data_IF_977225963017
#
_entry.id   IF_977225963017
#
_cell.length_a   1.000
_cell.length_b   1.000
_cell.length_c   1.000
_cell.angle_alpha   90.00
_cell.angle_beta   90.00
_cell.angle_gamma   90.00
#
_symmetry.space_group_name_H-M   'P 1'
#
loop_
_entity.id
_entity.type
_entity.pdbx_description
1 polymer ?
#
# COMPACT_ATOMS: atom_id res chain seq x y z
N UNK A 1 14.08 5.36 -16.41
CA UNK A 1 14.18 6.02 -14.84
C UNK A 1 14.19 6.78 -14.34
N UNK A 2 13.49 6.89 -13.45
CA UNK A 2 12.55 7.97 -12.73
C UNK A 2 13.84 8.12 -11.62
N UNK A 3 14.13 9.74 -12.10
CA UNK A 3 15.74 10.56 -11.09
C UNK A 3 15.31 10.22 -10.08
N UNK A 4 16.43 9.81 -8.92
CA UNK A 4 16.24 9.33 -7.60
C UNK A 4 15.49 10.57 -6.24
N UNK A 5 14.59 11.37 -6.97
CA UNK A 5 14.09 12.78 -6.25
C UNK A 5 12.95 12.47 -6.02
N UNK A 6 12.06 11.63 -6.53
CA UNK A 6 10.50 11.83 -6.70
C UNK A 6 9.97 10.20 -6.99
N UNK A 7 10.60 9.02 -6.52
CA UNK A 7 10.40 7.81 -6.32
C UNK A 7 8.42 7.67 -5.90
N UNK A 8 8.56 8.47 -4.38
CA UNK A 8 7.57 8.83 -3.80
C UNK A 8 6.48 9.68 -4.98
N UNK A 9 6.34 10.55 -5.46
CA UNK A 9 5.82 11.45 -6.57
C UNK A 9 5.42 10.49 -7.04
N UNK A 10 5.84 9.64 -8.30
CA UNK A 10 5.43 8.79 -9.21
C UNK A 10 4.54 7.64 -8.38
N UNK A 11 4.95 6.86 -7.39
CA UNK A 11 4.29 5.99 -6.70
C UNK A 11 3.02 6.33 -5.79
N UNK A 12 2.72 7.58 -5.19
CA UNK A 12 1.94 8.03 -4.05
C UNK A 12 0.77 8.30 -4.92
N UNK A 13 0.55 8.78 -5.94
CA UNK A 13 -0.59 8.94 -6.58
C UNK A 13 -0.96 8.06 -7.37
N UNK A 14 -0.65 6.57 -7.84
CA UNK A 14 -0.82 5.54 -8.32
C UNK A 14 -1.49 4.76 -7.37
N UNK A 15 -0.71 4.17 -6.10
CA UNK A 15 -1.56 3.78 -5.09
C UNK A 15 -2.33 4.09 -4.63
N UNK A 16 -2.94 5.16 -4.33
CA UNK A 16 -3.99 6.02 -4.04
C UNK A 16 -5.16 5.58 -5.02
N UNK A 17 -4.82 5.84 -6.81
CA UNK A 17 -5.66 5.73 -7.51
C UNK A 17 -6.20 4.38 -7.74
N UNK A 18 -5.17 2.96 -7.58
CA UNK A 18 -5.60 2.10 -7.59
C UNK A 18 -5.88 1.12 -6.87
N UNK A 19 -5.48 1.58 -5.53
CA UNK A 19 -6.23 1.01 -3.62
C UNK A 19 -7.02 1.64 -3.27
N UNK A 20 -7.17 2.93 -3.40
CA UNK A 20 -8.32 3.41 -2.60
C UNK A 20 -7.91 4.00 -1.13
N UNK A 21 -6.51 3.55 -0.67
CA UNK A 21 -6.35 3.78 0.37
C UNK A 21 -6.03 5.30 0.97
N UNK A 22 -6.27 5.25 1.88
CA UNK A 22 -6.51 6.89 3.09
C UNK A 22 -4.77 7.29 2.82
N UNK A 23 -4.99 8.57 2.48
CA UNK A 23 -3.47 9.03 1.66
C UNK A 23 -2.29 9.28 3.24
N UNK A 24 -3.14 9.07 4.44
CA UNK A 24 -2.11 9.29 5.76
C UNK A 24 -1.54 7.54 5.85
N UNK A 25 -2.52 6.76 5.18
CA UNK A 25 -1.60 5.36 5.32
C UNK A 25 -0.60 4.73 4.64
N UNK A 26 -1.30 5.57 3.11
CA UNK A 26 0.24 5.28 2.06
C UNK A 26 1.20 6.17 2.57
N UNK A 27 1.47 7.31 2.86
CA UNK A 27 2.11 8.54 3.11
C UNK A 27 3.21 7.26 4.15
N UNK A 28 2.32 6.86 5.23
CA UNK A 28 3.14 5.54 6.28
C UNK A 28 3.45 4.49 5.89
N UNK A 29 2.89 4.37 4.50
CA UNK A 29 3.42 2.53 3.92
C UNK A 29 4.74 2.10 4.31
N UNK A 30 4.82 0.81 4.98
CA UNK A 30 6.00 0.20 4.82
C UNK A 30 6.06 -0.92 3.74
N UNK A 31 7.57 -1.30 3.30
CA UNK A 31 7.60 -2.42 2.58
C UNK A 31 6.90 -3.95 3.47
N UNK A 32 6.80 -4.09 4.75
CA UNK A 32 6.13 -4.78 5.40
C UNK A 32 4.92 -5.11 5.59
N UNK A 33 4.18 -4.18 5.34
CA UNK A 33 2.77 -3.79 5.07
C UNK A 33 2.13 -4.38 3.54
N UNK A 34 3.14 -4.71 2.57
CA UNK A 34 2.76 -5.38 1.34
C UNK A 34 3.16 -6.47 1.23
N UNK A 35 1.97 -7.26 1.44
CA UNK A 35 2.13 -9.03 1.60
C UNK A 35 1.64 -9.56 0.27
N UNK A 36 1.85 -10.90 -0.17
CA UNK A 36 1.12 -11.90 -1.09
C UNK A 36 0.55 -12.88 -0.40
N UNK A 37 -0.85 -13.15 -0.76
CA UNK A 37 -1.88 -14.12 -1.19
C UNK A 37 -1.66 -15.16 -1.69
N UNK A 38 -1.05 -16.44 -1.51
CA UNK A 38 -0.84 -17.59 -2.50
C UNK A 38 -1.94 -17.92 -3.22
N UNK A 39 -3.17 -18.52 -1.90
CA UNK A 39 -4.20 -19.15 -3.00
C UNK A 39 -4.87 -18.05 -3.89
N UNK A 40 -5.15 -16.90 -4.24
CA UNK A 40 -5.55 -15.71 -4.43
C UNK A 40 -4.97 -14.62 -5.37
N UNK A 41 -3.45 -15.86 -5.08
CA UNK A 41 -2.16 -14.89 -6.17
C UNK A 41 -2.12 -13.63 -6.60
N UNK A 42 -2.05 -12.88 -5.10
CA UNK A 42 -2.50 -11.17 -5.23
C UNK A 42 -1.77 -10.75 -4.06
N UNK A 43 -0.90 -9.65 -4.34
CA UNK A 43 -0.94 -8.70 -3.30
C UNK A 43 -1.71 -7.67 -3.10
N UNK A 44 -1.41 -7.63 -1.71
CA UNK A 44 -2.20 -7.09 -0.82
C UNK A 44 -1.66 -5.77 0.31
N UNK A 45 -2.09 -4.49 0.74
CA UNK A 45 -1.46 -3.71 1.96
C UNK A 45 -2.68 -3.97 2.91
N UNK A 46 -1.34 -4.58 3.85
CA UNK A 46 -2.10 -4.98 5.38
C UNK A 46 -2.22 -3.53 5.84
N UNK A 47 -3.81 -3.11 6.34
CA UNK A 47 -3.44 -1.86 7.17
C UNK A 47 -3.55 -2.47 8.72
N UNK A 48 -2.61 -2.14 9.66
CA UNK A 48 -2.98 -2.65 10.91
C UNK A 48 -2.64 -1.55 12.35
N UNK A 49 -3.27 -2.06 13.10
CA UNK A 49 -2.61 -1.19 14.61
C UNK A 49 -1.24 -1.83 14.95
N UNK A 50 -0.41 -2.54 14.03
CA UNK A 50 0.84 -2.68 14.97
C UNK A 50 2.15 -2.07 14.92
N UNK A 51 1.93 -1.09 13.76
CA UNK A 51 2.72 -0.29 13.18
C UNK A 51 2.90 1.22 14.97
N UNK A 52 4.00 1.40 14.53
CA UNK A 52 3.42 2.19 16.40
C UNK A 52 2.99 3.99 16.50
N UNK A 53 2.48 3.65 15.54
CA UNK A 53 1.08 4.96 15.44
C UNK A 53 0.15 3.92 15.51
N UNK A 54 -0.72 4.07 17.29
CA UNK A 54 -1.99 3.83 16.81
C UNK A 54 -3.37 4.54 15.92
N UNK A 55 -3.80 3.35 14.88
CA UNK A 55 -5.19 3.80 14.81
C UNK A 55 -5.97 3.82 15.73
N UNK A 56 -7.44 4.77 15.63
CA UNK A 56 -8.03 5.43 16.24
C UNK A 56 -8.62 4.19 17.03
N UNK A 57 -9.22 3.17 16.36
CA UNK A 57 -10.23 2.42 16.57
C UNK A 57 -9.93 0.75 15.67
N UNK A 58 -10.59 0.01 16.50
CA UNK A 58 -10.11 -1.50 16.20
C UNK A 58 -10.82 -1.61 14.48
N UNK A 59 -11.66 -0.82 14.01
CA UNK A 59 -12.49 -1.10 12.54
C UNK A 59 -11.51 -0.93 11.45
N UNK A 60 -10.56 0.32 12.29
CA UNK A 60 -9.24 0.42 11.35
C UNK A 60 -8.52 -0.23 10.17
N UNK A 61 -8.47 -1.84 10.79
CA UNK A 61 -7.84 -2.90 10.25
C UNK A 61 -8.64 -3.46 9.07
N UNK A 62 -7.73 -3.57 8.21
CA UNK A 62 -8.33 -3.95 6.95
C UNK A 62 -7.01 -4.48 5.87
N UNK A 63 -7.52 -5.32 4.68
CA UNK A 63 -6.51 -5.98 4.03
C UNK A 63 -7.19 -4.85 2.56
N UNK A 64 -6.32 -4.21 2.04
CA UNK A 64 -6.01 -3.52 0.66
C UNK A 64 -5.81 -4.45 -0.54
N UNK A 65 -6.54 -5.16 -1.84
CA UNK A 65 -6.04 -5.75 -2.62
C UNK A 65 -5.26 -4.60 -3.50
N UNK A 66 -4.50 -4.64 -3.70
CA UNK A 66 -3.22 -4.03 -4.91
C UNK A 66 -3.42 -4.76 -6.48
N UNK A 67 -4.04 -4.22 -7.04
CA UNK A 67 -4.23 -3.97 -8.72
C UNK A 67 -3.02 -4.83 -9.53
N UNK A 68 -3.20 -5.81 -10.52
CA UNK A 68 -1.92 -6.60 -11.06
C UNK A 68 -1.22 -5.31 -12.01
N UNK A 69 -2.28 -4.77 -12.65
CA UNK A 69 -1.44 -3.67 -13.57
C UNK A 69 -0.80 -2.57 -12.39
N UNK A 70 -0.85 -2.28 -10.80
CA UNK A 70 0.18 -1.64 -10.62
C UNK A 70 1.16 -2.01 -10.40
N UNK A 71 1.45 -4.11 -10.16
CA UNK A 71 2.80 -4.86 -9.70
C UNK A 71 2.98 -4.60 -11.10
N UNK A 72 2.86 -4.85 -12.24
CA UNK A 72 3.33 -4.84 -13.75
C UNK A 72 4.06 -3.13 -14.16
N UNK A 73 3.65 -2.19 -13.22
CA UNK A 73 4.39 -1.15 -12.92
C UNK A 73 5.22 -0.83 -12.47
N UNK A 74 5.58 -1.93 -11.49
CA UNK A 74 6.79 -1.89 -10.45
C UNK A 74 7.24 -2.70 -10.87
N UNK A 75 7.74 -3.45 -11.68
CA UNK A 75 8.62 -4.36 -12.66
C UNK A 75 9.30 -3.87 -13.88
#
# INVERSE_FOLDING_TARGET
MAAKGEMWQYWLPRLAFYTGARRGELVNLQKKNIKFHPDIERYYIQITNEDEKKLKTDNAVRLVPISQKLVDLAL
#
